data_IF_403351062514
#
_entry.id   IF_403351062514
#
_cell.length_a   1.000
_cell.length_b   1.000
_cell.length_c   1.000
_cell.angle_alpha   90.00
_cell.angle_beta   90.00
_cell.angle_gamma   90.00
#
_symmetry.space_group_name_H-M   'P 1'
#
loop_
_entity.id
_entity.type
_entity.pdbx_description
1 polymer ?
#
# COMPACT_ATOMS: atom_id res chain seq x y z
N UNK A 1 21.84 -3.50 6.46
CA UNK A 1 20.76 -3.27 5.68
C UNK A 1 20.92 -2.89 4.24
N UNK A 2 19.96 -2.66 3.20
CA UNK A 2 20.42 -2.62 2.02
C UNK A 2 20.30 -1.19 1.18
N UNK A 3 19.62 -1.25 0.24
CA UNK A 3 19.41 -0.08 -0.39
C UNK A 3 18.02 0.41 -0.54
N UNK A 4 17.70 1.72 -0.28
CA UNK A 4 16.23 2.05 -0.58
C UNK A 4 16.05 1.93 -2.22
N UNK A 5 14.83 2.07 -2.75
CA UNK A 5 14.67 1.52 -3.91
C UNK A 5 13.07 2.58 -4.73
N UNK A 6 13.44 3.00 -5.31
CA UNK A 6 12.40 3.64 -6.26
C UNK A 6 12.22 2.54 -7.66
N UNK A 7 10.92 1.84 -7.28
CA UNK A 7 10.44 1.51 -8.66
C UNK A 7 9.05 2.14 -9.38
N UNK A 8 9.29 1.73 -10.03
CA UNK A 8 8.44 2.56 -11.45
C UNK A 8 8.19 1.46 -12.66
N UNK A 9 6.37 1.36 -12.88
CA UNK A 9 6.12 0.66 -14.19
C UNK A 9 6.99 1.01 -15.29
N UNK A 10 6.89 0.71 -16.06
CA UNK A 10 7.34 1.09 -17.54
C UNK A 10 7.17 2.07 -18.65
N UNK A 11 5.58 2.04 -18.18
CA UNK A 11 4.49 3.28 -18.71
C UNK A 11 4.47 4.19 -18.02
N UNK A 12 5.36 4.86 -16.63
CA UNK A 12 4.97 5.99 -16.09
C UNK A 12 6.08 6.63 -16.45
N UNK A 13 5.42 8.17 -16.95
CA UNK A 13 6.39 8.83 -17.18
C UNK A 13 7.01 9.80 -16.60
N UNK A 14 8.78 9.89 -16.58
CA UNK A 14 9.04 10.53 -15.37
C UNK A 14 9.48 12.41 -15.89
N UNK A 15 8.91 13.27 -15.34
CA UNK A 15 9.01 14.97 -16.10
C UNK A 15 10.14 15.24 -15.06
N UNK A 16 10.39 15.34 -13.76
CA UNK A 16 10.92 15.94 -13.08
C UNK A 16 11.85 15.15 -12.01
N UNK A 17 12.31 15.34 -11.40
CA UNK A 17 13.11 14.49 -10.59
C UNK A 17 12.24 13.93 -9.72
N UNK A 18 11.80 12.40 -9.57
CA UNK A 18 11.07 12.09 -8.51
C UNK A 18 11.43 11.73 -7.31
N UNK A 19 12.99 12.12 -6.44
CA UNK A 19 13.14 12.08 -5.22
C UNK A 19 13.11 13.82 -4.81
N UNK A 20 12.64 14.45 -5.31
CA UNK A 20 12.28 15.51 -4.72
C UNK A 20 10.53 15.89 -3.84
N UNK A 21 10.30 14.64 -4.50
CA UNK A 21 8.46 14.09 -3.90
C UNK A 21 8.46 13.48 -2.88
N UNK A 22 10.19 12.49 -2.52
CA UNK A 22 9.63 11.84 -1.39
C UNK A 22 10.07 12.91 -0.22
N UNK A 23 8.97 11.98 0.98
CA UNK A 23 9.43 12.94 2.46
C UNK A 23 10.52 11.96 3.47
N UNK A 24 10.77 10.61 3.01
CA UNK A 24 10.95 10.08 3.63
C UNK A 24 11.10 9.33 5.40
N UNK A 25 9.89 9.85 5.38
CA UNK A 25 9.10 9.63 6.60
C UNK A 25 8.71 8.21 7.11
N UNK A 26 8.33 7.25 5.93
CA UNK A 26 7.20 5.85 6.58
C UNK A 26 8.56 5.23 5.59
N UNK A 27 8.35 3.79 5.63
CA UNK A 27 8.93 2.35 5.40
C UNK A 27 8.72 2.52 3.62
N UNK A 28 7.09 2.88 3.69
CA UNK A 28 6.69 3.15 2.13
C UNK A 28 5.99 4.34 1.95
N UNK A 29 6.33 4.59 0.89
CA UNK A 29 5.70 6.19 -0.09
C UNK A 29 5.14 5.16 -1.35
N UNK A 30 4.05 5.76 -1.85
CA UNK A 30 3.23 4.96 -2.81
C UNK A 30 1.98 5.97 -3.68
N UNK A 31 1.90 6.29 -4.70
CA UNK A 31 0.72 6.17 -5.63
C UNK A 31 -0.70 5.75 -5.01
N UNK A 32 -1.70 7.08 -4.95
CA UNK A 32 -2.73 5.92 -4.43
C UNK A 32 -3.58 6.02 -6.41
N UNK A 33 -5.13 5.07 -6.18
CA UNK A 33 -5.71 5.42 -7.07
C UNK A 33 -6.79 6.13 -7.18
N UNK A 34 -7.10 6.69 -5.86
CA UNK A 34 -7.98 7.66 -5.26
C UNK A 34 -7.33 8.68 -5.97
N UNK A 35 -8.22 9.83 -6.09
CA UNK A 35 -8.81 11.10 -7.17
C UNK A 35 -8.94 12.34 -5.80
N UNK A 36 -9.18 12.10 -4.75
CA UNK A 36 -9.37 12.97 -3.58
C UNK A 36 -9.04 13.24 -2.39
N UNK A 37 -8.98 13.75 -1.19
CA UNK A 37 -8.71 13.61 0.08
C UNK A 37 -9.35 12.06 0.73
N UNK A 38 -10.93 12.20 0.62
CA UNK A 38 -11.46 11.17 0.99
C UNK A 38 -11.33 9.58 0.57
N UNK A 39 -10.91 9.57 -0.94
CA UNK A 39 -10.44 8.19 -1.41
C UNK A 39 -9.03 8.00 -0.69
N UNK A 40 -7.80 8.84 -1.18
CA UNK A 40 -6.91 8.99 -0.07
C UNK A 40 -6.14 8.43 0.89
N UNK A 41 -6.87 9.15 1.65
CA UNK A 41 -6.92 8.62 3.27
C UNK A 41 -7.73 7.96 3.76
N UNK A 42 -8.72 7.42 2.69
CA UNK A 42 -10.19 6.32 3.32
C UNK A 42 -11.15 6.96 4.26
N UNK A 43 -12.09 6.29 3.65
CA UNK A 43 -13.49 6.90 4.35
C UNK A 43 -14.27 5.78 5.30
N UNK A 44 -15.20 6.38 5.47
CA UNK A 44 -16.35 5.64 6.39
C UNK A 44 -16.98 4.97 5.55
N UNK A 45 -16.89 4.17 5.00
CA UNK A 45 -17.95 3.51 4.06
C UNK A 45 -19.03 2.28 4.80
N UNK A 46 -20.39 2.65 5.08
CA UNK A 46 -21.76 2.28 5.45
C UNK A 46 -22.53 1.60 4.87
N UNK A 47 -23.03 0.33 4.82
CA UNK A 47 -23.43 -0.50 4.42
C UNK A 47 -24.63 -1.02 5.19
N UNK A 48 -26.03 -1.12 4.99
CA UNK A 48 -27.18 -1.57 5.40
C UNK A 48 -27.00 -3.35 5.57
N UNK A 49 -27.01 -3.28 6.86
CA UNK A 49 -26.89 -4.79 7.36
C UNK A 49 -28.86 -5.27 6.89
N UNK A 50 -28.89 -6.49 6.09
CA UNK A 50 -29.99 -7.71 5.98
C UNK A 50 -30.36 -7.66 7.96
N UNK A 51 -31.38 -7.73 7.60
CA UNK A 51 -32.25 -8.70 8.83
C UNK A 51 -32.09 -7.92 9.95
N UNK A 52 -32.48 -6.60 10.03
CA UNK A 52 -32.89 -6.06 11.24
C UNK A 52 -32.27 -5.18 11.97
N UNK A 53 -30.63 -5.54 11.92
CA UNK A 53 -29.45 -5.24 12.36
C UNK A 53 -28.90 -3.96 12.88
N UNK A 54 -29.44 -2.56 11.97
CA UNK A 54 -28.98 -1.31 11.56
C UNK A 54 -27.65 -1.30 10.32
N UNK A 55 -27.09 -1.05 11.04
CA UNK A 55 -26.12 -0.56 9.95
C UNK A 55 -24.53 -0.91 10.09
N UNK A 56 -23.72 -0.96 9.27
CA UNK A 56 -22.09 -1.88 9.25
C UNK A 56 -21.40 -0.57 8.54
N UNK A 57 -20.58 -0.03 9.92
CA UNK A 57 -19.58 1.28 9.56
C UNK A 57 -18.17 0.41 9.26
N UNK A 58 -17.35 0.45 8.58
CA UNK A 58 -16.02 -0.26 8.38
C UNK A 58 -15.14 1.04 7.58
N UNK A 59 -14.04 1.13 7.87
CA UNK A 59 -12.93 1.98 7.29
C UNK A 59 -12.59 1.05 5.81
N UNK A 60 -12.66 2.53 4.57
CA UNK A 60 -11.92 1.71 3.63
C UNK A 60 -11.31 2.32 3.08
N UNK A 61 -10.30 2.10 2.26
CA UNK A 61 -9.15 2.72 1.28
C UNK A 61 -9.54 2.32 -0.09
N UNK A 62 -9.09 3.42 -0.67
CA UNK A 62 -8.60 2.82 -2.45
C UNK A 62 -7.28 2.09 -1.96
N UNK A 63 -7.53 1.72 -3.80
CA UNK A 63 -6.21 0.69 -3.79
C UNK A 63 -5.16 1.66 -3.97
N UNK A 64 -3.71 1.07 -3.44
CA UNK A 64 -2.97 1.84 -3.33
C UNK A 64 -2.01 1.17 -4.64
N UNK A 65 -1.48 2.24 -5.80
CA UNK A 65 -0.97 1.93 -6.88
C UNK A 65 0.29 1.13 -6.89
N UNK A 66 0.57 0.08 -7.30
CA UNK A 66 2.33 -1.05 -7.81
C UNK A 66 2.97 -0.23 -8.55
N UNK A 67 2.38 0.92 -9.27
CA UNK A 67 3.31 1.28 -10.76
C UNK A 67 4.07 2.31 -10.42
N UNK A 68 3.80 3.19 -9.35
CA UNK A 68 5.26 4.07 -8.73
C UNK A 68 5.45 3.99 -7.16
N UNK A 69 6.32 3.04 -6.31
CA UNK A 69 6.38 3.24 -4.97
C UNK A 69 7.97 3.75 -4.67
N UNK A 70 8.46 3.86 -3.40
CA UNK A 70 9.14 3.98 -2.76
C UNK A 70 9.57 2.99 -1.84
N UNK A 71 10.69 2.27 -1.45
CA UNK A 71 10.66 1.52 -0.47
C UNK A 71 11.65 1.80 0.12
N UNK A 72 11.92 2.20 1.38
CA UNK A 72 12.94 2.66 2.58
C UNK A 72 13.77 1.65 2.58
N UNK A 73 14.78 1.53 2.96
CA UNK A 73 15.69 0.11 3.64
C UNK A 73 15.62 -0.16 4.98
N UNK A 74 14.34 -0.08 5.16
CA UNK A 74 14.16 -0.76 6.69
C UNK A 74 14.12 -1.84 7.17
N UNK A 75 13.58 -2.94 8.04
CA UNK A 75 13.07 -3.90 8.84
C UNK A 75 12.30 -4.13 8.08
N UNK A 76 10.90 -3.80 8.16
CA UNK A 76 9.73 -3.28 7.72
C UNK A 76 9.30 -3.36 6.21
N UNK A 77 10.06 -2.53 5.70
CA UNK A 77 10.37 -2.59 4.12
C UNK A 77 10.92 -3.92 3.33
N UNK A 78 11.82 -4.15 3.93
CA UNK A 78 12.74 -5.87 3.69
C UNK A 78 11.52 -7.10 3.99
N UNK A 79 10.93 -6.93 5.27
CA UNK A 79 10.13 -7.74 5.54
C UNK A 79 8.86 -8.27 4.61
N UNK A 80 8.13 -6.77 4.09
CA UNK A 80 6.63 -6.08 3.30
C UNK A 80 7.52 -6.97 2.05
N UNK A 81 8.91 -6.69 1.10
CA UNK A 81 9.11 -7.17 -0.21
C UNK A 81 9.58 -8.73 -0.21
N UNK A 82 9.67 -8.94 1.10
CA UNK A 82 10.29 -10.67 1.24
C UNK A 82 8.93 -11.42 1.00
N UNK A 83 8.00 -10.66 1.71
CA UNK A 83 6.26 -11.14 1.95
C UNK A 83 5.58 -11.59 0.57
N UNK A 84 5.96 -10.24 -0.28
CA UNK A 84 5.49 -10.19 -1.68
C UNK A 84 6.23 -11.08 -2.26
N UNK A 85 7.23 -11.32 -2.35
CA UNK A 85 8.45 -11.97 -3.32
C UNK A 85 7.69 -13.54 -3.09
N UNK A 86 7.34 -13.96 -1.96
CA UNK A 86 6.98 -15.34 -1.73
C UNK A 86 5.39 -15.61 -2.31
N UNK A 87 4.33 -15.04 -2.03
CA UNK A 87 3.20 -14.73 -2.37
C UNK A 87 3.22 -14.70 -3.99
N UNK A 88 3.38 -14.15 -4.75
CA UNK A 88 3.48 -13.54 -5.95
C UNK A 88 4.51 -14.73 -6.68
N UNK A 89 5.33 -15.74 -6.15
CA UNK A 89 5.75 -16.69 -6.61
C UNK A 89 5.24 -18.12 -6.44
N UNK A 90 3.92 -18.06 -5.48
CA UNK A 90 3.34 -19.27 -5.14
C UNK A 90 2.07 -19.13 -5.05
N UNK A 91 1.33 -17.77 -5.19
CA UNK A 91 -0.46 -17.20 -5.30
C UNK A 91 -0.23 -17.09 -6.97
N UNK A 92 -2.00 -17.24 -7.22
CA UNK A 92 -2.36 -16.43 -8.60
C UNK A 92 -2.73 -15.09 -7.74
N UNK A 93 -2.25 -13.84 -8.08
CA UNK A 93 -2.40 -12.93 -7.16
C UNK A 93 -1.74 -11.66 -8.12
N UNK A 94 -2.45 -10.75 -8.65
CA UNK A 94 -1.73 -9.56 -9.04
C UNK A 94 -0.77 -8.93 -7.50
N UNK A 95 -0.10 -8.50 -8.16
CA UNK A 95 0.86 -7.45 -7.59
C UNK A 95 0.47 -6.28 -6.36
N UNK A 96 -0.26 -5.58 -7.56
CA UNK A 96 -1.40 -4.64 -6.55
C UNK A 96 -2.14 -5.30 -5.55
N UNK A 97 -2.62 -6.83 -5.76
CA UNK A 97 -3.64 -7.06 -5.19
C UNK A 97 -2.73 -7.58 -3.69
N UNK A 98 -1.70 -8.01 -3.94
CA UNK A 98 -0.72 -8.40 -2.72
C UNK A 98 -0.37 -7.32 -2.00
N UNK A 99 0.14 -6.50 -2.54
CA UNK A 99 0.63 -5.27 -2.05
C UNK A 99 -0.13 -4.43 -1.20
N UNK A 100 -1.30 -4.37 -1.52
CA UNK A 100 -2.32 -3.61 -0.62
C UNK A 100 -2.84 -4.30 0.73
N UNK A 101 -2.87 -5.93 -0.29
CA UNK A 101 -3.31 -6.94 1.28
C UNK A 101 -2.05 -7.02 2.45
N UNK A 102 -1.07 -6.88 2.08
CA UNK A 102 -0.21 -7.04 3.32
C UNK A 102 0.60 -5.61 3.78
N UNK A 103 -0.12 -4.54 3.14
CA UNK A 103 0.35 -3.39 3.67
C UNK A 103 -0.51 -2.86 4.56
N UNK A 104 -1.64 -3.34 4.66
CA UNK A 104 -3.02 -3.84 6.11
C UNK A 104 -3.08 -5.26 6.46
N UNK A 105 -2.24 -6.09 6.52
CA UNK A 105 -2.55 -7.22 6.84
C UNK A 105 -2.02 -7.34 8.39
N UNK A 106 -2.58 -7.76 9.35
CA UNK A 106 -2.94 -8.39 11.40
C UNK A 106 -2.16 -9.15 10.96
N UNK A 107 -1.01 -9.13 12.23
CA UNK A 107 -0.20 -10.72 12.49
C UNK A 107 -1.38 -11.50 13.05
N UNK A 108 -1.49 -13.07 12.68
CA UNK A 108 -2.38 -13.74 13.48
C UNK A 108 -2.21 -15.00 13.67
N UNK A 109 -1.78 -15.68 14.56
CA UNK A 109 -1.28 -16.93 14.80
C UNK A 109 0.12 -17.26 14.26
N UNK A 110 0.66 -17.56 13.19
CA UNK A 110 1.84 -17.96 12.68
C UNK A 110 2.15 -17.00 11.89
N UNK A 111 1.57 -16.09 11.36
CA UNK A 111 1.87 -15.42 10.12
C UNK A 111 2.00 -13.93 10.89
N UNK A 112 3.55 -13.72 10.50
CA UNK A 112 4.29 -12.13 10.80
C UNK A 112 3.33 -11.02 9.80
N UNK A 113 3.00 -9.50 10.60
CA UNK A 113 2.51 -8.89 9.53
C UNK A 113 4.01 -8.26 8.99
N UNK A 114 4.16 -7.42 8.05
CA UNK A 114 4.84 -6.72 7.60
C UNK A 114 5.54 -5.24 8.59
N UNK A 115 3.76 -4.90 9.02
CA UNK A 115 4.00 -3.67 9.87
C UNK A 115 4.48 -2.61 9.23
N UNK A 116 4.59 -2.05 8.09
CA UNK A 116 5.27 -0.94 7.42
C UNK A 116 4.39 0.16 8.05
N UNK A 117 5.28 1.29 7.41
CA UNK A 117 4.30 2.95 7.85
C UNK A 117 3.90 3.23 6.08
N UNK A 118 2.91 3.85 5.90
CA UNK A 118 3.09 4.03 4.94
C UNK A 118 2.19 5.15 5.04
N UNK A 119 3.13 6.38 3.59
CA UNK A 119 2.65 7.55 3.50
C UNK A 119 1.68 7.54 1.36
N UNK A 120 0.85 8.10 1.09
CA UNK A 120 0.71 8.42 0.11
C UNK A 120 1.72 9.51 -0.60
N UNK A 121 2.39 9.44 -1.66
CA UNK A 121 3.44 10.36 -2.48
C UNK A 121 1.55 11.84 -2.52
N UNK A 122 2.65 13.18 -2.40
CA UNK A 122 1.23 13.92 -3.32
C UNK A 122 1.08 14.04 -4.20
N UNK A 123 -0.58 13.54 -4.14
CA UNK A 123 -1.28 13.93 -5.91
C UNK A 123 -1.37 15.25 -6.37
N UNK A 124 -1.49 16.38 -5.36
CA UNK A 124 -1.45 17.92 -5.99
C UNK A 124 -0.34 18.81 -5.75
#
# INVERSE_FOLDING_TARGET
LGVSVLLTDVDVPIFQNPFLSLVGDSDVENMSDGWDDRSVYGFVHTLPMSDGHGTLRSLRYETRNSGLLYVSATHEGLRLVDILRRRLAREDVWDQSAWNQETFRLAYGALQSAAVSVRVMNYL
#
